data_IF_917231394637
#
_entry.id   IF_917231394637
#
_cell.length_a   1.000
_cell.length_b   1.000
_cell.length_c   1.000
_cell.angle_alpha   90.00
_cell.angle_beta   90.00
_cell.angle_gamma   90.00
#
_symmetry.space_group_name_H-M   'P 1'
#
loop_
_entity.id
_entity.type
_entity.pdbx_description
1 polymer ?
#
# COMPACT_ATOMS: atom_id res chain seq x y z
N UNK A 1 2.50 -18.34 20.23
CA UNK A 1 2.79 -17.26 19.44
C UNK A 1 2.07 -18.28 17.92
N UNK A 2 0.67 -17.42 17.23
CA UNK A 2 0.61 -17.94 16.40
C UNK A 2 1.32 -18.09 14.53
N UNK A 3 1.30 -19.32 14.00
CA UNK A 3 2.71 -19.01 13.07
C UNK A 3 1.43 -20.02 12.13
N UNK A 4 2.21 -20.13 10.56
CA UNK A 4 2.01 -20.73 9.63
C UNK A 4 3.15 -21.73 9.68
N UNK A 5 2.44 -22.90 9.58
CA UNK A 5 3.70 -24.14 9.40
C UNK A 5 4.12 -24.06 7.96
N UNK A 6 5.58 -24.56 7.39
CA UNK A 6 5.78 -24.54 5.96
C UNK A 6 5.62 -26.06 5.66
N UNK A 7 5.29 -27.04 6.46
CA UNK A 7 5.08 -27.88 6.07
C UNK A 7 3.53 -28.08 6.10
N UNK A 8 3.08 -28.07 6.87
CA UNK A 8 1.11 -27.30 6.30
C UNK A 8 1.12 -26.97 4.87
N UNK A 9 1.52 -25.63 4.48
CA UNK A 9 1.38 -25.22 3.11
C UNK A 9 2.15 -26.00 2.18
N UNK A 10 3.16 -27.12 2.59
CA UNK A 10 3.72 -28.10 1.43
C UNK A 10 2.70 -29.30 1.43
N UNK A 11 1.75 -29.54 2.34
CA UNK A 11 0.58 -30.57 2.13
C UNK A 11 -0.62 -29.86 1.61
N UNK A 12 -0.78 -28.37 1.53
CA UNK A 12 -2.12 -28.22 1.45
C UNK A 12 -1.41 -28.02 -0.20
N UNK A 13 -0.33 -27.57 -0.82
CA UNK A 13 -0.14 -27.65 -2.13
C UNK A 13 -0.17 -28.75 -3.01
N UNK A 14 0.63 -29.45 -2.26
CA UNK A 14 0.54 -31.13 -2.28
C UNK A 14 -0.78 -31.95 -2.96
N UNK A 15 -2.10 -31.31 -2.08
CA UNK A 15 -3.19 -31.28 -2.23
C UNK A 15 -3.85 -31.18 -3.64
N UNK A 16 -3.06 -29.87 -3.69
CA UNK A 16 -3.63 -29.41 -5.17
C UNK A 16 -2.81 -29.43 -6.56
N UNK A 17 -1.51 -29.87 -6.66
CA UNK A 17 -0.72 -29.93 -7.57
C UNK A 17 -1.09 -30.55 -8.62
N UNK A 18 -1.91 -31.38 -8.71
CA UNK A 18 -2.47 -32.36 -10.22
C UNK A 18 -3.54 -31.01 -10.75
N UNK A 19 -4.42 -30.78 -9.95
CA UNK A 19 -4.90 -29.40 -10.41
C UNK A 19 -4.46 -28.32 -11.26
N UNK A 20 -3.51 -27.24 -10.34
CA UNK A 20 -2.93 -26.43 -10.82
C UNK A 20 -1.70 -27.12 -11.73
N UNK A 21 -0.92 -27.86 -11.88
CA UNK A 21 -0.08 -28.89 -13.11
C UNK A 21 -1.15 -28.76 -14.40
N UNK A 22 -1.94 -29.39 -14.46
CA UNK A 22 -2.61 -28.66 -15.39
C UNK A 22 -3.16 -27.87 -16.27
N UNK A 23 -3.86 -26.16 -15.02
CA UNK A 23 -4.25 -25.09 -15.40
C UNK A 23 -3.23 -24.58 -16.14
N UNK A 24 -2.09 -24.95 -15.47
CA UNK A 24 -0.79 -24.26 -15.36
C UNK A 24 0.04 -24.41 -17.26
N UNK A 25 0.04 -26.01 -17.26
CA UNK A 25 0.61 -26.43 -18.76
C UNK A 25 -0.51 -25.78 -20.09
N UNK A 26 -1.86 -25.75 -19.46
CA UNK A 26 -2.86 -25.23 -20.78
C UNK A 26 -2.19 -23.85 -20.87
N UNK A 27 -2.37 -23.16 -19.88
CA UNK A 27 -2.31 -21.83 -20.08
C UNK A 27 -0.77 -21.43 -20.78
N UNK A 28 0.56 -21.86 -20.06
CA UNK A 28 2.15 -22.01 -20.93
C UNK A 28 1.38 -21.91 -22.25
N UNK A 29 0.86 -22.91 -22.74
CA UNK A 29 0.29 -23.71 -24.12
C UNK A 29 -0.31 -22.47 -25.02
N UNK A 30 -1.37 -21.64 -24.56
CA UNK A 30 -1.94 -20.69 -24.60
C UNK A 30 -1.30 -19.73 -24.90
N UNK A 31 -0.22 -19.09 -24.09
CA UNK A 31 1.22 -17.90 -24.17
C UNK A 31 1.84 -18.02 -24.72
N UNK A 32 2.48 -19.09 -25.51
CA UNK A 32 3.86 -20.06 -26.30
C UNK A 32 2.99 -19.25 -27.72
N UNK A 33 1.93 -19.68 -27.99
CA UNK A 33 1.00 -19.72 -29.25
C UNK A 33 0.97 -17.95 -29.47
N UNK A 34 0.65 -17.14 -28.23
CA UNK A 34 0.90 -15.84 -28.37
C UNK A 34 2.29 -15.31 -28.39
N UNK A 35 3.17 -15.55 -28.55
CA UNK A 35 4.53 -15.51 -28.39
C UNK A 35 4.85 -14.77 -26.70
N UNK A 36 3.78 -15.27 -26.29
CA UNK A 36 4.53 -14.68 -24.66
C UNK A 36 5.02 -15.42 -23.91
N UNK A 37 6.22 -14.83 -23.10
CA UNK A 37 7.03 -15.43 -22.22
C UNK A 37 6.05 -15.68 -20.79
N UNK A 38 6.05 -16.96 -20.93
CA UNK A 38 5.08 -17.50 -19.44
C UNK A 38 6.37 -17.47 -18.08
N UNK A 39 7.54 -17.91 -18.78
CA UNK A 39 8.60 -17.92 -17.54
C UNK A 39 8.66 -16.89 -16.96
N UNK A 40 9.47 -15.77 -18.27
CA UNK A 40 9.38 -14.29 -17.40
C UNK A 40 8.73 -13.76 -16.85
N UNK A 41 7.08 -13.97 -17.01
CA UNK A 41 6.22 -13.33 -16.44
C UNK A 41 6.11 -14.37 -14.76
N UNK A 42 6.43 -15.94 -14.66
CA UNK A 42 6.24 -16.24 -12.94
C UNK A 42 7.37 -15.71 -12.29
N UNK A 43 9.06 -15.16 -13.17
CA UNK A 43 10.07 -14.64 -12.73
C UNK A 43 9.74 -13.43 -11.80
N UNK A 44 8.65 -12.28 -12.76
CA UNK A 44 8.60 -10.80 -12.49
C UNK A 44 7.85 -10.98 -11.03
N UNK A 45 6.80 -12.17 -11.29
CA UNK A 45 5.55 -11.79 -10.11
C UNK A 45 6.37 -12.23 -8.86
N UNK A 46 7.48 -13.56 -8.96
CA UNK A 46 8.05 -13.84 -7.90
C UNK A 46 9.02 -12.71 -7.52
N UNK A 47 9.64 -11.81 -8.07
CA UNK A 47 9.92 -10.61 -7.34
C UNK A 47 8.98 -9.50 -7.33
N UNK A 48 7.62 -9.59 -7.40
CA UNK A 48 7.28 -8.62 -6.77
C UNK A 48 6.35 -8.44 -5.16
N UNK A 49 7.11 -7.72 -4.76
CA UNK A 49 6.83 -7.26 -3.35
C UNK A 49 5.53 -6.04 -2.99
N UNK A 50 4.79 -6.31 -2.02
CA UNK A 50 3.69 -4.76 -1.47
C UNK A 50 4.09 -5.15 0.05
N UNK A 51 4.21 -4.17 0.62
CA UNK A 51 4.29 -3.75 2.06
C UNK A 51 2.94 -3.72 2.82
N UNK A 52 2.58 -4.14 4.18
CA UNK A 52 1.49 -4.63 4.62
C UNK A 52 1.09 -3.14 5.60
N UNK A 53 0.20 -2.72 5.26
CA UNK A 53 0.11 -1.62 6.80
C UNK A 53 -0.30 -2.20 8.14
N UNK A 54 0.42 -1.54 8.82
CA UNK A 54 0.06 -2.19 10.30
C UNK A 54 -0.65 -2.16 11.43
N UNK A 55 -1.52 -0.65 10.53
CA UNK A 55 -3.21 -0.47 10.82
C UNK A 55 -4.00 -1.38 9.91
N UNK A 56 -4.11 -1.83 9.20
CA UNK A 56 -4.66 -3.01 8.91
C UNK A 56 -4.78 -4.07 9.12
N UNK A 57 -3.80 -5.03 10.37
CA UNK A 57 -3.80 -5.88 10.88
C UNK A 57 -4.99 -6.42 11.33
N UNK A 58 -5.39 -5.06 12.53
CA UNK A 58 -6.84 -5.12 13.16
C UNK A 58 -8.11 -4.96 12.21
N UNK A 59 -9.21 -4.96 12.74
CA UNK A 59 -10.19 -5.26 12.10
C UNK A 59 -10.44 -3.27 12.07
N UNK A 60 -10.48 -3.04 11.02
CA UNK A 60 -10.93 -1.39 10.90
C UNK A 60 -12.37 -1.16 11.32
N UNK A 61 -12.41 0.51 11.31
CA UNK A 61 -13.91 1.22 11.72
C UNK A 61 -14.36 1.65 10.84
N UNK A 62 -15.45 2.39 10.88
CA UNK A 62 -16.00 4.17 10.61
C UNK A 62 -16.47 4.76 11.63
N UNK A 63 -16.53 6.32 11.16
CA UNK A 63 -16.63 6.71 12.25
C UNK A 63 -18.36 6.61 13.38
N UNK A 64 -19.00 5.71 12.94
CA UNK A 64 -19.64 4.44 13.61
C UNK A 64 -19.81 3.85 14.32
N UNK A 65 -18.74 3.37 14.31
CA UNK A 65 -18.34 1.85 14.83
C UNK A 65 -17.38 1.14 14.42
N UNK A 66 -16.83 0.06 14.87
CA UNK A 66 -15.85 -0.93 14.95
C UNK A 66 -16.24 -2.02 15.45
N UNK A 67 -16.46 -3.44 14.98
CA UNK A 67 -16.91 -4.51 15.31
C UNK A 67 -15.31 -5.65 15.22
N UNK A 68 -14.44 -5.74 16.16
CA UNK A 68 -13.46 -6.31 16.20
C UNK A 68 -13.76 -7.95 16.60
N UNK A 69 -13.24 -8.65 15.71
CA UNK A 69 -13.54 -10.44 15.38
C UNK A 69 -12.69 -11.40 16.80
N UNK A 70 -11.64 -10.55 17.29
CA UNK A 70 -11.06 -11.29 18.44
C UNK A 70 -9.48 -11.85 17.55
N UNK A 71 -8.63 -11.80 18.95
CA UNK A 71 -6.85 -11.80 17.96
C UNK A 71 -6.32 -11.24 17.33
N UNK A 72 -6.72 -9.67 17.50
CA UNK A 72 -5.64 -8.61 17.31
C UNK A 72 -4.85 -8.65 17.62
N UNK A 73 -3.55 -7.96 16.87
CA UNK A 73 -2.72 -7.69 17.00
C UNK A 73 -2.65 -6.77 18.11
N UNK A 74 -2.02 -6.52 19.26
CA UNK A 74 -2.14 -5.86 20.64
C UNK A 74 -0.85 -4.90 20.55
N UNK A 75 0.19 -5.66 19.73
CA UNK A 75 1.77 -4.75 20.03
C UNK A 75 2.43 -5.26 18.30
N UNK A 76 3.21 -3.79 18.55
CA UNK A 76 3.84 -3.82 16.93
C UNK A 76 4.72 -5.44 16.50
N UNK A 77 5.08 -5.93 17.64
CA UNK A 77 5.50 -7.76 17.51
C UNK A 77 4.14 -8.21 17.08
N UNK A 78 3.45 -8.39 17.68
CA UNK A 78 2.12 -9.22 17.37
C UNK A 78 1.42 -8.72 15.78
N UNK A 79 1.78 -7.62 15.49
CA UNK A 79 1.44 -7.12 14.03
C UNK A 79 2.82 -7.85 12.91
N UNK A 80 3.64 -7.69 13.44
CA UNK A 80 4.98 -8.41 12.61
C UNK A 80 5.16 -10.11 12.57
N UNK A 81 4.29 -10.32 13.69
CA UNK A 81 3.94 -11.98 13.19
C UNK A 81 2.90 -12.11 12.28
N UNK A 82 1.54 -11.36 12.39
CA UNK A 82 0.54 -11.25 11.24
C UNK A 82 0.86 -10.41 10.01
N UNK A 83 2.03 -10.10 9.97
CA UNK A 83 2.88 -9.66 8.53
C UNK A 83 3.61 -10.98 8.15
N UNK A 84 4.14 -11.72 9.11
CA UNK A 84 5.31 -12.94 8.80
C UNK A 84 4.29 -14.08 8.39
N UNK A 85 2.75 -14.19 9.18
CA UNK A 85 1.42 -15.36 8.40
C UNK A 85 1.71 -15.04 7.10
N UNK A 86 1.11 -13.62 6.61
CA UNK A 86 1.06 -13.03 5.50
C UNK A 86 1.85 -13.05 4.02
N UNK A 87 2.94 -13.32 4.83
CA UNK A 87 4.29 -13.67 3.75
C UNK A 87 4.23 -14.72 3.37
N UNK A 88 4.49 -15.80 4.65
CA UNK A 88 3.97 -17.03 4.71
C UNK A 88 3.87 -17.87 3.57
N UNK A 89 2.49 -17.31 3.18
CA UNK A 89 1.40 -17.89 2.12
C UNK A 89 1.61 -17.04 0.79
N UNK A 90 2.08 -15.68 0.76
CA UNK A 90 1.58 -14.92 -0.37
C UNK A 90 2.99 -15.00 -0.67
N UNK A 91 4.01 -15.43 -0.22
CA UNK A 91 5.43 -14.97 -0.86
C UNK A 91 5.72 -13.00 -1.30
N UNK A 92 5.02 -12.64 -0.99
CA UNK A 92 4.89 -11.09 -1.54
C UNK A 92 5.13 -9.99 -0.54
N UNK A 93 4.92 -10.19 0.35
CA UNK A 93 4.46 -9.60 1.64
C UNK A 93 5.75 -9.39 2.56
N UNK A 94 7.02 -9.13 2.29
CA UNK A 94 8.02 -9.51 3.11
C UNK A 94 8.35 -8.07 4.16
N UNK A 95 7.45 -7.19 4.24
CA UNK A 95 7.85 -5.71 4.70
C UNK A 95 6.34 -5.26 5.44
N UNK A 96 6.49 -4.56 6.45
CA UNK A 96 5.19 -4.24 7.30
C UNK A 96 5.93 -1.89 7.17
N UNK A 97 4.61 -1.46 7.05
CA UNK A 97 4.75 -0.19 6.73
C UNK A 97 4.18 0.41 8.15
N UNK A 98 5.23 1.39 8.91
CA UNK A 98 4.38 1.60 10.68
C UNK A 98 3.80 2.40 10.41
N UNK A 99 3.03 3.22 11.56
CA UNK A 99 2.65 4.46 11.31
C UNK A 99 2.46 5.07 13.46
N UNK A 100 3.48 6.14 13.22
CA UNK A 100 3.80 6.71 14.05
C UNK A 100 3.20 7.87 14.56
N UNK A 101 2.07 8.02 16.44
CA UNK A 101 2.78 6.91 17.32
C UNK A 101 2.07 5.54 17.67
N UNK A 102 1.37 5.24 16.43
CA UNK A 102 0.52 4.37 16.85
C UNK A 102 0.95 2.74 17.52
N UNK A 103 2.60 2.52 16.68
CA UNK A 103 3.36 1.58 16.41
C UNK A 103 4.61 1.97 16.89
N UNK A 104 4.77 3.15 18.10
CA UNK A 104 5.87 3.54 18.28
C UNK A 104 6.72 2.76 19.40
N UNK A 105 7.83 1.79 19.27
CA UNK A 105 7.95 0.92 19.83
C UNK A 105 8.93 1.54 21.34
N UNK A 106 9.41 1.02 22.35
CA UNK A 106 9.82 1.05 23.58
C UNK A 106 11.48 0.78 23.10
N UNK A 107 11.92 -0.29 22.45
CA UNK A 107 12.94 -0.62 21.47
C UNK A 107 12.80 -0.50 20.65
N UNK A 108 13.36 0.05 19.53
CA UNK A 108 13.68 -0.05 18.00
C UNK A 108 14.43 -0.81 17.95
N UNK A 109 15.69 -1.01 18.39
CA UNK A 109 16.45 -2.11 17.77
C UNK A 109 16.02 -3.38 18.70
N UNK A 110 15.90 -3.88 19.26
CA UNK A 110 14.92 -4.74 19.89
C UNK A 110 13.75 -5.49 18.82
N UNK A 111 13.22 -4.07 18.71
CA UNK A 111 12.32 -4.62 17.32
C UNK A 111 12.42 -5.19 16.13
N UNK A 112 13.70 -4.36 15.65
CA UNK A 112 14.50 -4.83 14.45
C UNK A 112 15.15 -5.97 14.12
N UNK A 113 15.47 -6.38 15.60
CA UNK A 113 16.22 -8.09 15.76
C UNK A 113 14.70 -8.74 15.56
N UNK A 114 13.82 -8.46 15.78
CA UNK A 114 12.78 -9.47 16.35
C UNK A 114 11.96 -9.59 14.89
N UNK A 115 11.91 -8.73 13.95
CA UNK A 115 11.49 -8.53 12.50
C UNK A 115 12.31 -9.02 11.62
N UNK A 116 13.40 -9.16 11.93
CA UNK A 116 14.58 -9.78 11.18
C UNK A 116 14.85 -11.09 11.19
N UNK A 117 14.35 -11.82 12.46
CA UNK A 117 14.28 -12.99 12.91
C UNK A 117 12.78 -13.82 12.30
N UNK A 118 12.05 -12.90 11.87
CA UNK A 118 10.99 -13.62 10.70
C UNK A 118 11.24 -13.31 9.91
N UNK A 119 11.62 -12.98 9.07
CA UNK A 119 12.23 -12.52 7.39
C UNK A 119 11.26 -11.17 7.17
N UNK A 120 10.97 -10.13 7.94
CA UNK A 120 9.92 -9.09 7.84
C UNK A 120 10.99 -7.55 8.00
N UNK A 121 11.06 -7.29 7.20
CA UNK A 121 11.60 -5.51 6.59
C UNK A 121 10.74 -4.70 7.28
N UNK A 122 11.15 -3.22 7.19
CA UNK A 122 10.24 -1.92 7.59
C UNK A 122 10.02 -1.39 6.26
N UNK A 123 8.48 -1.22 5.39
CA UNK A 123 8.71 -0.15 4.53
C UNK A 123 9.11 1.40 5.00
N UNK A 124 8.21 1.95 4.08
CA UNK A 124 8.25 3.93 4.23
C UNK A 124 7.56 4.09 6.08
N UNK A 125 7.91 4.81 6.53
CA UNK A 125 7.32 5.02 8.12
C UNK A 125 6.43 5.86 7.49
N UNK A 126 5.50 6.05 8.56
CA UNK A 126 3.84 6.99 8.27
C UNK A 126 3.88 7.78 9.79
N UNK A 127 3.57 8.97 9.36
CA UNK A 127 3.74 10.28 10.49
C UNK A 127 2.18 10.48 10.69
N UNK A 128 1.99 10.45 12.15
CA UNK A 128 0.26 11.06 12.50
C UNK A 128 0.96 12.19 12.77
N UNK A 129 0.01 13.31 12.36
CA UNK A 129 -0.09 14.37 13.00
C UNK A 129 -1.35 15.23 12.90
N UNK A 130 -2.55 13.94 12.37
CA UNK A 130 -4.34 14.27 12.35
C UNK A 130 -5.17 13.88 13.57
N UNK A 131 -4.13 13.55 14.29
CA UNK A 131 -4.76 12.50 16.15
C UNK A 131 -3.96 13.27 17.20
N UNK A 132 -5.06 14.28 17.88
CA UNK A 132 -3.77 14.10 18.97
C UNK A 132 -3.57 13.28 19.93
N UNK A 133 -2.14 12.91 20.36
CA UNK A 133 -1.71 12.18 21.04
C UNK A 133 -0.53 12.95 21.70
N UNK A 134 -0.41 12.85 23.28
CA UNK A 134 0.78 13.06 24.07
C UNK A 134 1.85 13.35 23.58
N UNK A 135 2.32 11.78 23.11
CA UNK A 135 3.64 11.99 22.89
C UNK A 135 4.07 13.18 21.30
N UNK A 136 3.14 13.22 20.48
CA UNK A 136 2.91 14.18 19.90
C UNK A 136 2.76 15.58 19.49
N UNK A 137 2.06 15.95 20.33
CA UNK A 137 1.76 17.18 20.81
C UNK A 137 2.09 17.54 21.98
N UNK A 138 3.37 18.07 22.33
CA UNK A 138 4.43 18.25 23.79
C UNK A 138 3.55 18.02 24.97
N UNK A 139 3.19 16.78 24.89
CA UNK A 139 2.33 16.97 26.21
C UNK A 139 0.73 17.52 26.23
N UNK A 140 0.24 17.66 25.46
CA UNK A 140 -0.81 18.09 25.48
C UNK A 140 -1.02 19.85 24.92
N UNK A 141 0.23 20.27 24.82
CA UNK A 141 0.23 21.76 24.98
C UNK A 141 -0.20 21.99 23.66
N UNK A 142 -0.29 21.44 22.07
CA UNK A 142 -0.45 22.00 21.26
C UNK A 142 -1.97 20.87 20.37
N UNK A 143 -2.26 20.97 19.99
CA UNK A 143 -3.43 20.44 19.52
C UNK A 143 -3.52 20.56 18.15
N UNK A 144 -3.81 19.35 16.89
CA UNK A 144 -4.02 19.51 15.30
C UNK A 144 -5.35 19.46 15.05
N UNK A 145 -5.89 19.99 15.54
CA UNK A 145 -7.71 19.99 15.49
C UNK A 145 -7.97 21.14 14.27
N UNK A 146 -7.12 22.52 13.98
CA UNK A 146 -6.66 23.26 13.16
C UNK A 146 -5.98 23.16 12.27
N UNK A 147 -5.48 22.11 11.83
CA UNK A 147 -4.49 21.44 11.42
C UNK A 147 -2.79 21.22 11.54
N UNK A 148 -1.95 20.91 11.26
CA UNK A 148 -0.62 20.50 11.41
C UNK A 148 0.33 21.93 10.89
N UNK A 149 0.79 21.09 9.76
CA UNK A 149 1.59 21.73 9.15
C UNK A 149 1.23 23.38 8.23
N UNK A 150 -0.10 23.24 8.55
CA UNK A 150 -0.91 24.10 8.25
C UNK A 150 -1.19 25.47 8.61
N UNK A 151 -0.47 24.70 10.18
CA UNK A 151 -1.76 25.69 11.56
C UNK A 151 -1.32 27.15 11.27
N UNK A 152 -1.90 27.99 11.34
CA UNK A 152 -2.00 29.41 11.78
C UNK A 152 -0.97 29.43 12.75
N UNK A 153 -0.74 28.90 13.95
CA UNK A 153 0.63 29.11 15.48
C UNK A 153 1.84 27.92 14.90
N UNK A 154 3.18 28.93 15.11
CA UNK A 154 4.13 28.71 14.74
C UNK A 154 4.23 27.84 15.46
N UNK A 155 3.48 27.32 16.80
CA UNK A 155 4.46 26.27 17.84
C UNK A 155 3.74 24.71 17.38
N UNK A 156 2.40 24.98 16.56
CA UNK A 156 1.79 23.39 16.48
C UNK A 156 2.75 23.40 14.73
N UNK A 157 2.93 24.45 14.36
CA UNK A 157 3.58 23.97 12.98
C UNK A 157 5.51 23.07 13.46
N UNK A 158 5.91 23.56 14.47
CA UNK A 158 6.83 22.91 15.22
C UNK A 158 7.12 21.95 15.40
N UNK A 159 5.93 21.19 16.88
CA UNK A 159 5.76 20.30 16.67
C UNK A 159 5.68 19.68 15.59
N UNK A 160 4.66 19.74 14.98
CA UNK A 160 4.35 18.86 13.55
C UNK A 160 5.66 18.41 12.76
N UNK A 161 6.27 19.45 12.75
CA UNK A 161 7.58 19.40 12.10
C UNK A 161 9.04 18.13 13.04
N UNK A 162 8.85 18.51 14.23
CA UNK A 162 9.80 17.94 14.86
C UNK A 162 9.09 16.42 15.28
N UNK A 163 8.00 16.34 15.29
CA UNK A 163 7.25 14.80 14.95
C UNK A 163 7.87 14.28 14.11
N UNK A 164 7.43 14.84 12.70
CA UNK A 164 8.31 13.99 11.59
C UNK A 164 9.48 13.99 11.31
N UNK A 165 10.57 14.86 12.31
CA UNK A 165 11.79 14.44 12.30
C UNK A 165 12.20 13.26 12.88
N UNK A 166 11.40 13.39 13.98
CA UNK A 166 11.43 12.11 14.94
C UNK A 166 11.46 10.62 14.18
N UNK A 167 10.25 10.51 13.53
CA UNK A 167 9.57 9.57 12.33
C UNK A 167 10.90 9.07 11.44
N UNK A 168 11.30 10.10 11.29
CA UNK A 168 12.80 9.89 10.11
C UNK A 168 14.15 9.11 10.53
N UNK A 169 14.41 9.89 11.90
CA UNK A 169 15.37 9.25 13.24
C UNK A 169 14.78 7.63 13.13
N UNK A 170 13.74 7.43 13.81
CA UNK A 170 13.14 5.80 14.19
C UNK A 170 13.49 5.34 12.66
N UNK A 171 12.72 5.81 11.66
CA UNK A 171 12.81 4.75 10.97
C UNK A 171 14.64 4.43 10.58
N UNK A 172 15.76 5.05 10.18
CA UNK A 172 17.02 5.04 10.18
C UNK A 172 17.47 3.69 11.13
N UNK A 173 16.77 3.98 12.35
CA UNK A 173 17.10 2.37 13.74
C UNK A 173 16.17 1.37 12.94
N UNK A 174 15.39 1.65 12.34
CA UNK A 174 14.62 0.28 11.71
C UNK A 174 14.89 -0.52 10.82
N UNK A 175 15.58 0.73 10.10
CA UNK A 175 16.54 0.14 8.49
C UNK A 175 15.03 0.54 6.98
N UNK A 176 14.34 1.39 7.98
CA UNK A 176 13.43 2.28 6.64
C UNK A 176 14.12 3.01 5.83
N UNK A 177 13.84 3.18 4.67
CA UNK A 177 14.51 4.40 3.61
C UNK A 177 13.24 5.39 3.34
N UNK A 178 12.13 5.80 3.36
CA UNK A 178 11.10 6.64 3.47
C UNK A 178 10.46 7.10 4.37
N UNK A 179 9.89 8.29 4.58
CA UNK A 179 8.59 9.09 5.31
C UNK A 179 7.83 9.16 4.18
N UNK A 180 6.27 8.75 4.46
CA UNK A 180 5.17 9.11 3.81
C UNK A 180 4.52 10.28 4.84
N UNK A 181 4.22 10.94 4.51
CA UNK A 181 3.10 12.39 5.43
C UNK A 181 1.86 12.22 4.29
N UNK A 182 0.70 12.09 4.98
CA UNK A 182 -0.29 12.59 4.58
C UNK A 182 -0.52 13.16 5.99
N UNK A 183 -1.52 14.14 5.40
CA UNK A 183 -1.97 15.71 5.84
C UNK A 183 -3.76 15.94 6.26
N UNK A 184 -4.37 16.14 7.00
CA UNK A 184 -5.57 15.68 7.79
C UNK A 184 -5.75 17.57 7.66
N UNK A 185 -4.69 18.42 7.23
CA UNK A 185 -5.07 20.14 6.68
C UNK A 185 -5.99 20.46 5.78
N UNK A 186 -6.84 21.33 6.29
CA UNK A 186 -7.36 21.71 5.28
C UNK A 186 -8.43 22.67 6.36
N UNK A 187 -9.76 22.90 5.99
CA UNK A 187 -10.77 23.80 6.14
C UNK A 187 -12.12 23.04 5.92
N UNK A 188 -13.15 23.04 6.98
CA UNK A 188 -14.41 22.94 6.35
C UNK A 188 -15.61 23.68 6.37
N UNK A 189 -15.42 25.57 6.24
CA UNK A 189 -16.23 26.47 5.99
C UNK A 189 -15.19 27.78 4.81
N UNK A 190 -16.01 28.21 4.27
CA UNK A 190 -15.34 29.14 3.55
C UNK A 190 -15.02 30.22 4.16
N UNK A 191 -13.91 30.86 4.30
CA UNK A 191 -12.93 31.85 4.88
C UNK A 191 -12.59 31.43 6.30
N UNK A 192 -12.15 29.96 6.51
CA UNK A 192 -12.06 29.89 7.79
C UNK A 192 -10.32 29.92 7.35
N UNK A 193 -9.69 30.08 6.76
CA UNK A 193 -8.53 30.70 6.02
C UNK A 193 -7.92 30.53 4.68
N UNK A 194 -6.64 31.28 4.43
CA UNK A 194 -6.17 31.43 3.28
C UNK A 194 -5.71 30.05 2.73
N UNK A 195 -6.39 29.40 1.62
CA UNK A 195 -5.37 28.72 1.00
C UNK A 195 -4.17 28.89 0.75
N UNK A 196 -4.08 29.84 0.02
CA UNK A 196 -1.92 30.34 -0.08
C UNK A 196 -1.37 30.12 0.70
N UNK A 197 -1.56 31.01 2.33
CA UNK A 197 -0.71 30.48 3.20
C UNK A 197 -1.16 29.54 4.14
N UNK A 198 -1.51 28.72 3.93
CA UNK A 198 -2.00 26.94 4.09
C UNK A 198 -1.05 26.23 3.43
N UNK A 199 -0.83 26.63 2.16
CA UNK A 199 0.29 25.70 1.10
C UNK A 199 1.39 26.70 1.39
N UNK A 200 1.64 27.45 1.57
CA UNK A 200 3.16 28.25 1.89
C UNK A 200 3.62 27.44 3.11
N UNK A 201 2.38 27.37 4.07
CA UNK A 201 3.42 26.82 5.47
C UNK A 201 3.39 25.04 5.49
N UNK A 202 2.78 24.45 4.68
CA UNK A 202 2.73 23.26 4.04
C UNK A 202 4.17 22.94 3.36
N UNK A 203 4.39 23.85 2.59
CA UNK A 203 5.69 23.96 1.82
C UNK A 203 6.72 24.34 2.57
N UNK A 204 6.82 24.90 3.51
CA UNK A 204 8.04 24.98 4.62
C UNK A 204 8.29 23.76 5.47
N UNK A 205 7.17 23.23 5.60
CA UNK A 205 7.11 22.16 6.35
C UNK A 205 7.95 20.76 6.11
N UNK A 206 7.53 20.79 4.87
CA UNK A 206 7.63 19.53 4.17
C UNK A 206 9.57 19.74 3.65
N UNK A 207 9.54 21.13 3.62
CA UNK A 207 11.20 21.70 3.04
C UNK A 207 12.03 21.45 4.33
N UNK A 208 11.98 21.66 5.20
CA UNK A 208 12.70 21.27 6.29
C UNK A 208 11.99 20.04 6.79
N UNK A 209 11.64 18.68 6.84
CA UNK A 209 11.53 17.65 6.81
C UNK A 209 12.49 17.30 5.86
N UNK A 210 12.47 17.58 4.71
CA UNK A 210 13.20 17.02 3.34
C UNK A 210 14.78 17.39 3.75
N UNK A 211 14.95 18.79 4.37
CA UNK A 211 16.56 18.96 4.56
C UNK A 211 17.21 18.01 6.00
N UNK A 212 16.03 17.50 6.60
CA UNK A 212 16.50 16.13 7.73
C UNK A 212 16.60 14.98 7.28
N UNK A 213 16.24 14.72 6.15
CA UNK A 213 16.19 13.15 5.49
C UNK A 213 17.87 12.81 4.96
N UNK A 214 18.25 11.31 5.50
CA UNK A 214 19.40 10.83 5.19
C UNK A 214 20.04 10.57 4.03
N UNK A 215 21.22 10.47 3.43
CA UNK A 215 20.93 10.01 2.23
C UNK A 215 20.47 8.41 1.47
N UNK A 216 20.01 8.16 0.48
CA UNK A 216 19.30 7.63 -0.04
C UNK A 216 17.59 7.64 0.58
N UNK A 217 17.12 8.50 1.37
CA UNK A 217 15.40 8.08 1.88
C UNK A 217 14.95 8.88 0.47
N UNK A 218 13.57 9.21 0.52
CA UNK A 218 12.91 9.79 0.31
C UNK A 218 11.56 10.29 1.04
N UNK A 219 11.29 11.10 0.90
CA UNK A 219 9.48 12.01 1.15
C UNK A 219 8.48 11.73 0.24
N UNK A 220 7.89 11.02 1.02
CA UNK A 220 6.58 10.72 0.36
C UNK A 220 5.45 11.32 0.70
N UNK A 221 4.74 12.12 -0.66
CA UNK A 221 3.68 13.18 0.03
C UNK A 221 2.85 12.48 -0.54
N UNK A 222 1.24 12.47 0.44
CA UNK A 222 0.08 11.87 0.02
C UNK A 222 -1.33 13.34 -0.25
N UNK A 223 -1.68 12.71 -0.80
CA UNK A 223 -2.74 14.12 -1.73
C UNK A 223 -3.74 13.28 -1.07
N UNK A 224 -5.01 13.86 -0.80
CA UNK A 224 -6.27 13.47 -0.20
C UNK A 224 -7.73 14.92 -1.06
N UNK A 225 -8.45 14.57 -1.32
CA UNK A 225 -9.19 15.82 -2.01
C UNK A 225 -10.24 16.31 -0.60
N UNK A 226 -10.43 15.32 0.25
CA UNK A 226 -11.59 15.79 1.79
C UNK A 226 -11.22 14.32 2.33
N UNK A 227 -11.74 14.63 3.56
CA UNK A 227 -11.92 13.95 4.55
C UNK A 227 -10.83 14.05 5.69
N UNK A 228 -10.14 14.38 6.61
CA UNK A 228 -11.26 15.08 7.60
C UNK A 228 -11.84 16.76 7.56
N UNK A 229 -10.97 16.93 6.23
CA UNK A 229 -11.34 18.54 5.72
C UNK A 229 -12.54 18.09 4.74
N UNK A 230 -13.84 19.04 5.27
CA UNK A 230 -14.91 18.72 3.97
C UNK A 230 -14.96 19.74 3.28
N UNK A 231 -14.11 20.86 3.41
CA UNK A 231 -14.65 22.16 2.60
C UNK A 231 -13.20 22.21 1.36
N UNK A 232 -12.23 22.23 1.96
CA UNK A 232 -10.66 22.60 1.16
C UNK A 232 -9.53 21.61 1.73
N UNK A 233 -9.13 20.76 1.46
CA UNK A 233 -7.93 20.12 1.42
C UNK A 233 -6.48 20.61 1.37
N UNK A 234 -5.19 21.39 1.72
CA UNK A 234 -4.35 21.64 1.39
C UNK A 234 -3.59 20.64 0.41
N UNK A 235 -3.46 19.42 0.54
CA UNK A 235 -2.57 18.41 -0.31
C UNK A 235 -4.10 18.20 -0.79
N UNK A 236 -4.93 18.60 -1.99
CA UNK A 236 -5.71 18.46 -2.07
C UNK A 236 -6.28 17.51 -3.73
N UNK A 237 -5.03 17.55 -4.55
CA UNK A 237 -5.08 16.57 -5.77
C UNK A 237 -3.49 16.17 -5.91
N UNK A 238 -3.45 15.67 -7.18
CA UNK A 238 -2.39 14.98 -7.45
C UNK A 238 -1.24 16.38 -7.92
N UNK A 239 -2.11 17.70 -8.48
CA UNK A 239 -1.53 18.94 -8.73
C UNK A 239 -0.86 19.76 -7.67
N UNK A 240 -1.35 19.88 -6.79
CA UNK A 240 -1.26 20.21 -5.50
C UNK A 240 0.14 19.36 -5.04
N UNK A 241 0.20 17.95 -4.59
CA UNK A 241 0.86 16.97 -4.48
C UNK A 241 2.24 17.21 -5.16
N UNK A 242 2.49 17.30 -6.32
CA UNK A 242 3.35 18.00 -7.50
C UNK A 242 4.09 18.75 -6.73
N UNK A 243 3.47 20.35 -7.25
CA UNK A 243 3.90 21.24 -6.67
C UNK A 243 4.50 21.45 -4.78
N UNK A 244 3.93 21.08 -4.27
CA UNK A 244 4.46 20.69 -2.75
C UNK A 244 5.52 19.42 -2.66
N UNK A 245 5.95 18.77 -3.88
CA UNK A 245 7.21 17.82 -4.26
C UNK A 245 8.21 18.43 -4.51
N UNK A 246 8.20 19.21 -5.67
CA UNK A 246 8.76 20.21 -6.27
C UNK A 246 9.58 21.44 -5.09
N UNK A 247 8.54 22.14 -4.38
CA UNK A 247 9.20 23.10 -3.32
C UNK A 247 9.58 22.44 -2.46
N UNK A 248 9.04 21.16 -1.77
CA UNK A 248 10.06 20.47 -0.91
C UNK A 248 11.55 20.00 -1.04
N UNK A 249 11.78 19.73 -1.86
CA UNK A 249 13.49 19.05 -2.62
C UNK A 249 13.19 17.75 -3.67
N UNK A 250 14.41 17.58 -4.01
CA UNK A 250 14.59 16.88 -5.07
C UNK A 250 14.67 14.84 -5.14
N UNK A 251 14.37 14.82 -3.24
CA UNK A 251 14.06 13.67 -2.53
C UNK A 251 12.64 13.66 -2.61
N UNK A 252 12.16 14.31 -2.64
CA UNK A 252 10.67 14.58 -2.60
C UNK A 252 9.62 14.02 -3.63
N UNK A 253 8.56 12.92 -3.81
CA UNK A 253 8.01 12.16 -5.10
C UNK A 253 6.37 12.18 -3.78
N UNK A 254 4.99 12.02 -4.92
CA UNK A 254 4.37 11.89 -4.59
C UNK A 254 3.47 10.33 -4.53
N UNK A 255 2.83 10.04 -3.55
CA UNK A 255 1.82 9.07 -3.58
C UNK A 255 0.78 9.04 -4.03
N UNK A 256 0.36 7.95 -4.77
CA UNK A 256 -1.09 7.56 -4.98
C UNK A 256 -1.93 6.76 -4.36
N UNK A 257 -2.90 7.36 -3.51
CA UNK A 257 -3.70 6.19 -2.96
C UNK A 257 -4.65 6.31 -4.04
N UNK A 258 -5.39 4.79 -4.08
CA UNK A 258 -6.60 4.56 -5.53
C UNK A 258 -8.21 5.26 -4.75
N UNK A 259 -8.02 5.44 -3.48
CA UNK A 259 -9.67 6.05 -2.96
C UNK A 259 -9.23 7.90 -2.92
N UNK A 260 -8.38 8.12 -3.19
CA UNK A 260 -8.21 9.55 -2.59
C UNK A 260 -8.09 10.73 -4.25
N UNK A 261 -9.15 10.45 -4.66
CA UNK A 261 -9.33 11.10 -6.32
C UNK A 261 -11.23 11.44 -6.16
N UNK A 262 -11.24 12.55 -6.65
CA UNK A 262 -12.31 12.95 -7.22
C UNK A 262 -13.30 12.13 -8.23
N UNK A 263 -14.99 12.03 -7.83
CA UNK A 263 -15.47 10.96 -8.73
C UNK A 263 -15.00 10.91 -10.02
N UNK A 264 -14.85 9.84 -11.23
CA UNK A 264 -14.44 9.37 -12.40
C UNK A 264 -13.19 10.11 -12.57
N UNK A 265 -12.24 10.20 -11.73
CA UNK A 265 -10.68 10.79 -12.22
C UNK A 265 -10.40 9.61 -12.77
N UNK A 266 -9.60 10.00 -13.86
CA UNK A 266 -8.55 8.50 -14.43
C UNK A 266 -7.47 8.72 -13.90
N UNK A 267 -7.22 7.87 -12.93
CA UNK A 267 -6.25 7.78 -12.27
C UNK A 267 -4.73 7.32 -12.56
N UNK A 268 -4.89 6.10 -13.76
CA UNK A 268 -3.90 5.61 -14.67
C UNK A 268 -3.25 6.69 -15.31
N UNK A 269 -4.43 7.71 -16.02
CA UNK A 269 -3.44 9.11 -16.16
C UNK A 269 -2.64 9.77 -15.14
N UNK A 270 -3.19 9.87 -14.07
CA UNK A 270 -2.54 10.67 -13.09
C UNK A 270 -1.07 9.62 -13.04
N UNK A 271 -1.01 8.42 -12.41
CA UNK A 271 0.08 8.01 -12.84
C UNK A 271 1.49 8.21 -14.10
N UNK A 272 0.87 7.80 -14.74
CA UNK A 272 1.47 7.89 -15.99
C UNK A 272 2.07 9.62 -15.84
N UNK A 273 1.28 10.83 -15.70
CA UNK A 273 2.15 11.84 -15.47
C UNK A 273 3.01 12.47 -14.53
N UNK A 274 2.71 11.82 -13.31
CA UNK A 274 3.71 11.98 -12.43
C UNK A 274 5.04 10.96 -12.58
N UNK A 275 4.72 9.94 -13.21
CA UNK A 275 6.00 9.27 -13.70
C UNK A 275 6.77 9.79 -15.06
N UNK A 276 6.38 10.13 -16.02
CA UNK A 276 6.57 11.13 -16.66
C UNK A 276 7.72 12.41 -16.45
N UNK A 277 7.07 12.85 -15.10
CA UNK A 277 7.87 14.28 -14.83
C UNK A 277 9.20 13.26 -13.02
N UNK A 278 9.14 12.10 -13.36
CA UNK A 278 10.17 11.91 -11.57
C UNK A 278 9.57 11.75 -10.82
N UNK A 279 8.57 11.85 -10.64
CA UNK A 279 7.37 12.37 -9.16
C UNK A 279 6.86 10.88 -8.66
N UNK A 280 6.68 10.42 -9.24
CA UNK A 280 6.11 9.14 -8.98
C UNK A 280 6.39 8.42 -7.67
N UNK A 281 6.24 8.11 -6.43
CA UNK A 281 7.06 7.66 -5.65
C UNK A 281 6.60 5.96 -5.46
N UNK A 282 5.05 6.21 -5.18
CA UNK A 282 5.00 4.77 -4.80
C UNK A 282 3.36 4.98 -4.62
N UNK A 283 2.18 3.83 -4.28
CA UNK A 283 1.34 3.66 -3.91
C UNK A 283 0.86 3.44 -2.81
N UNK A 284 -0.62 3.84 -2.29
CA UNK A 284 -1.12 3.13 -1.33
C UNK A 284 -2.52 2.24 -2.18
N UNK A 285 -2.52 1.34 -2.19
CA UNK A 285 -3.25 -0.22 -2.90
C UNK A 285 -4.61 0.09 -2.17
N UNK A 286 -5.87 0.05 -2.67
CA UNK A 286 -7.12 -0.59 -2.09
C UNK A 286 -8.36 -0.26 -2.54
N UNK A 287 -9.57 -0.30 -2.91
CA UNK A 287 -10.42 -0.25 -3.80
C UNK A 287 -11.65 0.65 -3.33
N UNK A 288 -12.31 1.30 -4.32
CA UNK A 288 -13.56 2.11 -3.53
C UNK A 288 -14.62 2.50 -4.57
N UNK A 289 -15.65 2.92 -4.28
CA UNK A 289 -17.02 2.82 -4.74
C UNK A 289 -17.73 4.52 -4.95
N UNK A 290 -17.48 4.86 -3.85
CA UNK A 290 -17.83 6.25 -3.31
C UNK A 290 -16.92 7.02 -2.80
N UNK A 291 -16.12 6.76 -1.68
CA UNK A 291 -14.98 7.90 -1.36
C UNK A 291 -13.66 7.33 -1.10
N UNK A 292 -13.39 7.54 -0.37
CA UNK A 292 -11.99 6.63 0.56
C UNK A 292 -12.72 5.59 1.42
N UNK A 293 -12.85 4.64 0.23
CA UNK A 293 -13.89 3.71 0.96
C UNK A 293 -12.53 2.27 1.74
N UNK A 294 -11.54 2.42 1.64
CA UNK A 294 -10.37 1.64 2.11
C UNK A 294 -10.80 0.03 1.51
N UNK A 295 -11.70 -0.50 0.35
CA UNK A 295 -11.38 -1.71 0.67
C UNK A 295 -10.80 -2.53 0.20
N UNK A 296 -10.54 -4.10 -0.18
CA UNK A 296 -9.71 -4.99 -0.73
C UNK A 296 -9.89 -4.50 -2.04
N UNK A 297 -8.48 -4.44 -2.13
CA UNK A 297 -7.81 -3.96 -3.41
C UNK A 297 -8.38 -4.88 -4.60
N UNK A 298 -8.95 -4.34 -6.26
CA UNK A 298 -9.11 -4.85 -7.36
C UNK A 298 -10.74 -5.57 -6.97
N UNK A 299 -11.39 -5.46 -5.63
CA UNK A 299 -12.99 -5.86 -5.50
C UNK A 299 -13.73 -5.13 -6.33
N UNK A 300 -13.74 -3.88 -6.23
CA UNK A 300 -14.59 -3.22 -6.95
C UNK A 300 -14.87 -2.74 -8.39
N UNK A 301 -13.10 -2.44 -9.13
CA UNK A 301 -12.50 -1.83 -10.38
C UNK A 301 -11.57 -2.65 -10.75
N UNK A 302 -11.51 -4.22 -10.72
CA UNK A 302 -10.63 -4.63 -11.36
C UNK A 302 -9.61 -4.39 -12.38
N UNK A 303 -10.40 -3.92 -13.37
CA UNK A 303 -9.99 -3.30 -14.69
C UNK A 303 -9.05 -2.07 -14.20
N UNK A 304 -9.60 -0.88 -13.85
CA UNK A 304 -8.92 0.25 -13.07
C UNK A 304 -7.07 -0.44 -12.56
N UNK A 305 -7.32 -1.36 -11.83
CA UNK A 305 -5.80 -1.77 -11.21
C UNK A 305 -5.09 -2.23 -12.34
N UNK A 306 -5.60 -3.18 -13.41
CA UNK A 306 -5.16 -3.74 -14.55
C UNK A 306 -4.33 -2.24 -15.40
N UNK A 307 -5.39 -1.19 -15.28
CA UNK A 307 -4.73 -0.31 -16.60
C UNK A 307 -3.32 0.67 -15.84
N UNK A 308 -3.40 0.65 -14.48
CA UNK A 308 -2.56 1.38 -13.47
C UNK A 308 -1.54 0.51 -13.37
N UNK A 309 -1.67 -1.01 -13.83
CA UNK A 309 0.07 -2.19 -13.82
C UNK A 309 0.52 -1.66 -15.51
N UNK A 310 -0.41 -1.33 -16.47
CA UNK A 310 -0.39 -1.16 -17.63
C UNK A 310 0.55 0.34 -17.84
N UNK A 311 0.51 1.53 -16.88
CA UNK A 311 0.95 2.49 -17.12
C UNK A 311 2.58 2.33 -16.16
N UNK A 312 2.44 1.78 -15.08
CA UNK A 312 3.46 1.01 -14.11
C UNK A 312 4.79 0.74 -15.07
N UNK A 313 4.19 -0.44 -15.90
CA UNK A 313 4.95 -1.28 -16.55
C UNK A 313 5.66 -0.43 -17.87
N UNK A 314 4.28 0.76 -18.56
CA UNK A 314 5.19 1.56 -19.30
C UNK A 314 6.24 2.31 -18.97
N UNK A 315 6.14 3.10 -17.85
CA UNK A 315 7.50 3.78 -17.17
C UNK A 315 8.50 3.13 -16.28
N UNK A 316 8.32 1.85 -16.35
CA UNK A 316 9.38 1.19 -16.59
C UNK A 316 10.16 0.35 -17.54
N UNK A 317 9.76 0.54 -18.66
CA UNK A 317 10.35 -0.24 -20.05
C UNK A 317 10.04 -1.53 -19.83
N UNK A 318 8.78 -1.72 -19.34
CA UNK A 318 8.23 -3.10 -19.54
C UNK A 318 8.51 -3.78 -18.10
N UNK A 319 9.03 -3.48 -17.54
CA UNK A 319 9.66 -4.12 -15.77
C UNK A 319 8.66 -2.94 -14.73
N UNK A 320 8.22 -3.38 -13.97
CA UNK A 320 7.87 -2.61 -12.76
C UNK A 320 8.95 -1.81 -11.94
N UNK A 321 8.40 -0.49 -11.75
CA UNK A 321 9.51 0.26 -11.57
C UNK A 321 9.92 -0.01 -9.99
N UNK A 322 11.29 0.50 -9.70
CA UNK A 322 11.52 0.71 -7.99
C UNK A 322 10.60 1.48 -7.50
N UNK A 323 9.35 1.31 -6.79
CA UNK A 323 8.68 2.66 -6.07
C UNK A 323 8.27 1.55 -5.08
N UNK A 324 7.87 2.61 -3.88
CA UNK A 324 6.77 1.75 -2.59
C UNK A 324 5.62 1.66 -3.05
N UNK A 325 5.64 0.32 -3.04
CA UNK A 325 4.25 -0.11 -2.54
C UNK A 325 3.62 -0.89 -1.90
N UNK A 326 2.45 -0.08 -1.22
CA UNK A 326 2.17 -0.54 0.11
C UNK A 326 0.54 -0.96 -0.33
N UNK A 327 -0.10 -1.68 0.64
CA UNK A 327 -1.56 -1.50 0.82
C UNK A 327 -1.93 -0.70 1.81
N UNK A 328 -2.94 0.12 1.76
CA UNK A 328 -3.77 1.09 2.61
C UNK A 328 -5.04 0.75 2.61
N UNK A 329 -5.78 -0.47 3.93
CA UNK A 329 -7.09 -0.12 3.96
C UNK A 329 -8.05 -0.82 4.95
N UNK A 330 -8.81 -0.48 5.23
CA UNK A 330 -9.60 -0.59 6.60
C UNK A 330 -10.60 -1.80 6.83
N UNK A 331 -9.80 -3.47 7.04
CA UNK A 331 -11.44 -4.10 7.12
C UNK A 331 -12.00 -4.51 8.35
N UNK A 332 -13.48 -3.66 8.03
CA UNK A 332 -14.60 -3.63 8.60
C UNK A 332 -15.24 -4.66 9.06
N UNK A 333 -15.16 -5.61 8.13
CA UNK A 333 -16.09 -7.13 7.75
C UNK A 333 -15.31 -8.33 8.00
N UNK A 334 -14.59 -8.26 7.28
CA UNK A 334 -13.76 -9.99 6.99
C UNK A 334 -12.50 -10.17 8.11
N UNK A 335 -12.26 -10.95 8.51
CA UNK A 335 -10.68 -11.52 8.91
C UNK A 335 -9.53 -10.39 7.93
N UNK A 336 -9.20 -9.56 8.86
CA UNK A 336 -8.09 -8.73 8.11
C UNK A 336 -6.79 -9.40 7.36
N UNK A 337 -6.68 -10.65 7.97
CA UNK A 337 -5.66 -11.08 7.33
C UNK A 337 -5.94 -12.44 6.09
N UNK A 338 -7.62 -12.52 5.88
CA UNK A 338 -8.15 -12.63 4.44
C UNK A 338 -8.01 -11.95 3.82
N UNK A 339 -8.15 -10.83 4.09
CA UNK A 339 -8.73 -9.69 3.47
C UNK A 339 -7.04 -9.10 2.42
N UNK A 340 -6.26 -9.22 3.39
CA UNK A 340 -5.00 -8.57 2.94
C UNK A 340 -4.33 -10.17 1.95
N UNK A 341 -4.64 -10.87 2.30
CA UNK A 341 -4.57 -12.22 1.06
C UNK A 341 -5.39 -12.20 -0.39
N UNK A 342 -6.19 -11.57 0.13
CA UNK A 342 -7.06 -11.29 -1.42
C UNK A 342 -6.53 -9.77 -1.85
N UNK A 343 -6.23 -9.12 -1.44
CA UNK A 343 -5.79 -7.74 -1.93
C UNK A 343 -4.02 -8.18 -2.58
N UNK A 344 -3.15 -8.73 -1.95
CA UNK A 344 -2.37 -9.35 -2.73
C UNK A 344 -2.32 -10.06 -3.75
N UNK A 345 -3.34 -10.94 -4.01
CA UNK A 345 -3.38 -11.79 -4.64
C UNK A 345 -4.14 -10.81 -6.06
N UNK A 346 -4.95 -9.82 -5.95
CA UNK A 346 -5.65 -8.95 -6.89
C UNK A 346 -4.02 -8.32 -7.10
N UNK A 347 -3.46 -7.78 -6.58
CA UNK A 347 -1.87 -7.27 -7.30
C UNK A 347 -1.16 -8.28 -8.16
N UNK A 348 -0.87 -8.83 -7.97
CA UNK A 348 -0.43 -10.13 -8.24
C UNK A 348 -0.94 -10.56 -10.27
N UNK A 349 -2.27 -10.46 -9.47
CA UNK A 349 -3.38 -10.82 -11.15
C UNK A 349 -3.38 -9.91 -12.06
N UNK A 350 -3.16 -8.31 -11.84
CA UNK A 350 -3.58 -7.43 -12.08
C UNK A 350 -1.94 -7.09 -13.01
N UNK A 351 -1.12 -7.45 -11.98
CA UNK A 351 0.24 -7.27 -12.94
C UNK A 351 0.66 -8.54 -13.99
N UNK A 352 0.27 -10.17 -13.65
CA UNK A 352 0.40 -10.83 -14.23
C UNK A 352 -0.47 -10.65 -15.71
N UNK A 353 -1.70 -9.96 -15.43
CA UNK A 353 -2.26 -9.64 -16.94
C UNK A 353 -2.14 -8.57 -17.94
N UNK A 354 -1.36 -7.31 -16.81
CA UNK A 354 -0.75 -6.51 -17.69
C UNK A 354 0.76 -7.15 -18.72
N UNK A 355 1.27 -8.13 -17.58
CA UNK A 355 2.59 -8.82 -18.59
C UNK A 355 2.32 -9.98 -19.61
N UNK A 356 0.94 -10.00 -19.70
CA UNK A 356 0.51 -11.30 -20.54
C UNK A 356 -0.22 -10.30 -22.04
N UNK A 357 -0.18 -8.88 -21.74
CA UNK A 357 -0.64 -8.08 -22.78
C UNK A 357 0.07 -8.33 -24.03
N UNK A 358 0.15 -7.86 -25.54
CA UNK A 358 0.94 -7.65 -26.57
C UNK A 358 1.52 -6.34 -27.18
N UNK A 359 2.22 -5.91 -26.21
CA UNK A 359 2.54 -4.86 -26.11
C UNK A 359 3.45 -3.82 -27.97
N UNK A 360 3.50 -5.10 -28.38
CA UNK A 360 4.11 -4.48 -29.91
C UNK A 360 2.59 -4.16 -30.61
N UNK A 361 1.55 -5.15 -30.65
CA UNK A 361 0.35 -5.18 -30.84
C UNK A 361 -0.57 -3.75 -30.82
N UNK A 362 -0.28 -3.49 -29.85
CA UNK A 362 -1.08 -2.35 -28.55
C UNK A 362 -0.19 -1.24 -29.06
N UNK A 363 1.06 -0.87 -29.41
CA UNK A 363 1.74 0.19 -29.86
C UNK A 363 1.53 0.44 -31.45
N UNK A 364 1.21 -0.61 -32.25
CA UNK A 364 0.76 -0.58 -33.91
C UNK A 364 -0.17 0.04 -33.76
N UNK A 365 -1.68 -0.31 -32.85
CA UNK A 365 -2.82 0.13 -33.04
C UNK A 365 -3.14 1.39 -32.52
N UNK A 366 -2.29 1.49 -31.52
CA UNK A 366 -1.86 3.40 -31.00
C UNK A 366 -1.68 4.54 -32.46
N UNK A 367 -0.44 3.73 -33.08
CA UNK A 367 0.43 4.33 -33.87
C UNK A 367 -0.48 4.91 -35.29
N UNK A 368 -1.45 3.60 -35.40
CA UNK A 368 -2.33 3.27 -36.92
C UNK A 368 -3.32 4.29 -36.47
N UNK A 369 -3.86 5.21 -35.16
CA UNK A 369 -5.56 5.26 -34.85
C UNK A 369 -6.10 3.95 -34.47
N UNK A 370 -6.08 3.20 -34.41
CA UNK A 370 -7.10 2.27 -34.33
C UNK A 370 -7.65 1.76 -32.89
N UNK A 371 -8.61 2.48 -32.44
CA UNK A 371 -8.65 2.30 -30.98
C UNK A 371 -9.50 0.82 -30.81
N UNK A 372 -10.48 0.63 -31.97
CA UNK A 372 -10.87 -0.89 -31.85
C UNK A 372 -10.10 -1.96 -31.26
N UNK A 373 -8.93 -2.26 -32.69
CA UNK A 373 -7.73 -2.93 -32.52
C UNK A 373 -6.77 -2.43 -30.76
N UNK A 374 -6.67 -1.59 -30.51
CA UNK A 374 -6.01 -1.51 -29.25
C UNK A 374 -6.59 -1.89 -27.93
N UNK A 375 -8.25 -1.32 -27.94
CA UNK A 375 -8.90 -2.19 -27.35
C UNK A 375 -9.16 -3.95 -26.64
N UNK A 376 -9.58 -4.48 -28.44
CA UNK A 376 -9.13 -5.72 -28.40
C UNK A 376 -7.93 -6.48 -27.63
N UNK A 377 -6.75 -5.67 -27.69
CA UNK A 377 -5.11 -6.03 -27.46
C UNK A 377 -5.09 -5.92 -25.59
N UNK A 378 -5.94 -4.96 -25.20
CA UNK A 378 -5.76 -4.92 -23.95
C UNK A 378 -6.60 -6.04 -23.49
N UNK A 379 -8.19 -5.75 -23.52
CA UNK A 379 -9.09 -7.00 -23.45
C UNK A 379 -8.24 -8.34 -23.30
N UNK A 380 -7.75 -8.49 -24.43
CA UNK A 380 -7.00 -10.08 -24.85
C UNK A 380 -6.41 -10.72 -22.97
N UNK A 381 -5.60 -9.49 -22.58
CA UNK A 381 -4.31 -9.55 -21.67
C UNK A 381 -5.69 -9.53 -20.62
N UNK A 382 -6.07 -8.66 -20.13
CA UNK A 382 -7.10 -8.75 -19.15
C UNK A 382 -7.83 -9.92 -18.53
N UNK A 383 -8.44 -10.12 -19.69
CA UNK A 383 -9.58 -11.36 -19.80
C UNK A 383 -8.31 -12.87 -19.66
N UNK A 384 -7.31 -13.08 -19.86
CA UNK A 384 -6.63 -13.98 -19.75
C UNK A 384 -6.68 -14.54 -18.23
N UNK A 385 -7.25 -16.07 -18.17
CA UNK A 385 -7.13 -16.20 -16.83
C UNK A 385 -5.24 -16.33 -15.87
N UNK A 386 -5.26 -15.34 -15.29
CA UNK A 386 -3.83 -15.89 -15.11
C UNK A 386 -3.42 -16.32 -13.61
N UNK A 387 -4.75 -16.96 -13.04
CA UNK A 387 -4.55 -17.20 -11.98
C UNK A 387 -3.08 -18.22 -11.23
N UNK A 388 -2.91 -19.73 -12.81
CA UNK A 388 -1.90 -20.47 -12.88
C UNK A 388 -0.68 -19.79 -12.60
N UNK A 389 -0.59 -18.82 -13.13
CA UNK A 389 0.68 -18.05 -13.44
C UNK A 389 1.25 -17.46 -11.84
N UNK A 390 0.72 -16.86 -11.63
CA UNK A 390 0.52 -16.23 -10.05
C UNK A 390 0.28 -17.36 -8.92
N UNK A 391 -0.14 -18.44 -9.05
CA UNK A 391 -0.20 -19.69 -8.11
C UNK A 391 1.59 -20.33 -7.92
N UNK A 392 1.78 -20.14 -9.46
CA UNK A 392 2.87 -21.06 -9.36
C UNK A 392 4.10 -19.95 -9.22
N UNK A 393 3.78 -18.49 -8.93
CA UNK A 393 5.01 -18.04 -8.78
C UNK A 393 4.94 -18.21 -6.72
N UNK A 394 3.90 -17.34 -6.56
CA UNK A 394 3.91 -17.83 -4.75
C UNK A 394 4.06 -19.64 -4.53
N UNK A 395 3.86 -20.42 -5.45
CA UNK A 395 4.40 -22.00 -5.12
C UNK A 395 6.28 -22.15 -4.75
N UNK A 396 6.87 -21.41 -5.67
CA UNK A 396 8.00 -21.09 -6.22
C UNK A 396 8.76 -20.60 -4.99
N UNK A 397 8.37 -19.39 -4.24
CA UNK A 397 8.79 -18.98 -3.63
C UNK A 397 8.22 -19.59 -2.18
N UNK A 398 8.07 -20.70 -2.01
CA UNK A 398 7.62 -21.42 -1.30
C UNK A 398 5.61 -21.11 -0.45
N UNK A 399 5.41 -19.69 -1.07
CA UNK A 399 4.16 -19.88 -0.67
C UNK A 399 3.08 -20.83 -1.08
N UNK A 400 1.61 -20.39 -0.32
CA UNK A 400 0.51 -21.43 -1.36
C UNK A 400 0.03 -21.06 -2.24
N UNK A 401 -0.31 -22.36 -2.91
CA UNK A 401 -1.27 -22.00 -4.67
C UNK A 401 -2.85 -21.35 -4.31
N UNK A 402 -3.23 -21.53 -2.78
CA UNK A 402 -4.85 -21.47 -2.36
C UNK A 402 -4.60 -20.81 -0.72
N UNK A 403 -4.50 -19.18 -1.26
CA UNK A 403 -4.10 -18.32 -0.31
C UNK A 403 -5.08 -18.71 0.98
N UNK A 404 -6.57 -18.38 1.08
CA UNK A 404 -7.86 -18.46 1.87
C UNK A 404 -8.02 -19.69 2.63
N UNK A 405 -7.95 -20.79 1.31
CA UNK A 405 -8.15 -22.21 1.94
C UNK A 405 -6.95 -22.76 2.84
N UNK A 406 -5.75 -22.29 2.19
CA UNK A 406 -4.38 -22.76 3.10
C UNK A 406 -4.54 -21.67 4.50
N UNK A 407 -4.65 -20.68 4.40
CA UNK A 407 -5.22 -20.04 5.75
C UNK A 407 -5.93 -20.05 6.67
N UNK A 408 -7.47 -20.54 6.48
CA UNK A 408 -8.06 -21.41 7.24
C UNK A 408 -7.84 -22.92 7.37
N UNK A 409 -7.10 -23.45 6.55
CA UNK A 409 -6.89 -25.06 7.18
C UNK A 409 -5.72 -24.97 8.48
N UNK A 410 -4.40 -23.43 8.17
CA UNK A 410 -3.78 -23.43 9.79
C UNK A 410 -4.07 -22.93 11.00
N UNK A 411 -5.79 -22.72 10.73
CA UNK A 411 -6.53 -22.12 12.10
C UNK A 411 -6.01 -20.85 12.32
N UNK A 412 -5.24 -20.54 11.68
CA UNK A 412 -4.08 -19.03 12.45
C UNK A 412 -5.09 -18.21 13.33
N UNK A 413 -6.43 -18.03 13.17
CA UNK A 413 -7.13 -16.80 13.59
C UNK A 413 -7.74 -17.31 15.06
N UNK A 414 -7.88 -19.02 15.18
CA UNK A 414 -8.21 -19.95 16.41
C UNK A 414 -6.94 -20.17 17.07
N UNK A 415 -5.71 -19.97 16.65
CA UNK A 415 -4.24 -19.76 17.67
C UNK A 415 -4.49 -18.65 17.83
N UNK A 416 -4.37 -17.08 17.78
CA UNK A 416 -4.63 -16.36 17.42
C UNK A 416 -5.27 -15.62 18.64
N UNK A 417 -6.95 -16.15 18.54
CA UNK A 417 -8.03 -15.76 19.37
C UNK A 417 -7.33 -16.65 20.75
N UNK A 418 -6.86 -17.92 20.63
CA UNK A 418 -6.33 -18.49 22.06
C UNK A 418 -5.30 -17.73 22.54
N UNK A 419 -4.44 -17.28 22.16
CA UNK A 419 -3.42 -16.70 22.60
C UNK A 419 -3.85 -15.71 23.01
N UNK A 420 -3.99 -14.47 22.27
CA UNK A 420 -4.67 -12.89 22.77
C UNK A 420 -5.65 -12.46 23.00
N UNK A 421 -6.58 -13.46 22.83
CA UNK A 421 -8.21 -12.91 23.94
C UNK A 421 -8.96 -12.22 22.51
N UNK A 422 -10.23 -12.86 22.62
CA UNK A 422 -11.81 -12.08 22.19
C UNK A 422 -11.78 -10.32 22.05
N UNK A 423 -11.62 -10.18 23.12
CA UNK A 423 -11.06 -8.60 23.21
C UNK A 423 -10.43 -7.76 22.82
N UNK A 424 -9.31 -8.48 22.47
CA UNK A 424 -7.87 -8.06 21.98
C UNK A 424 -8.18 -7.19 20.78
N UNK A 425 -7.34 -5.82 21.24
CA UNK A 425 -7.41 -4.81 20.03
C UNK A 425 -6.52 -4.41 19.39
N UNK A 426 -5.98 -3.74 18.27
CA UNK A 426 -5.32 -3.54 17.94
C UNK A 426 -5.05 -1.74 17.73
N UNK A 427 -4.18 -1.47 18.02
CA UNK A 427 -3.99 0.00 17.64
C UNK A 427 -4.00 0.70 15.86
N UNK A 428 -4.56 1.39 15.20
CA UNK A 428 -4.74 1.82 13.97
C UNK A 428 -6.57 2.81 13.69
N UNK A 429 -6.27 2.66 12.32
CA UNK A 429 -7.89 3.19 12.13
C UNK A 429 -9.18 2.44 12.62
#
# INVERSE_FOLDING_TARGET
MPRIDADLVAEENHRRRVHHGRDLDHLVGSLAARGVDAEGVIAALAEFEVAVPSWALGTGGTRFGRFPIGGEPRTTEEKIDDTAALHALTAANPRVSLHVPWDLPPDPAALRDYAEERGIGFDAMNSNTFQDDPRTTRGGEVSWKFGSLANADPKVREAAVEHNLAVVDLGVELGSSALTVWLADGTNHPGQASFRRQFERVAEGLRRIHDHLPDGWTLLVEHKPYEPAFYSSVNTDWGSSLLLAQEAGPRTRCIVDLGHHLPNTNIEQVVSRLAMVGRLGGFHFNDSKYGDDDLTTGSIKPFQLFLIMMELLEAGDGVLPELAYMIDQSHNLKDPLEDLLQSTEALQLALAQALVVDRAALIEAQEANDPARAAEVLMDGFRTDVRPLVAEARRRGGGALELVATYRAAGYRAQAIAERGRDAQATGL
#
